data_IF_554207651566
#
_entry.id   IF_554207651566
#
_cell.length_a   1.000
_cell.length_b   1.000
_cell.length_c   1.000
_cell.angle_alpha   90.00
_cell.angle_beta   90.00
_cell.angle_gamma   90.00
#
_symmetry.space_group_name_H-M   'P 1'
#
loop_
_entity.id
_entity.type
_entity.pdbx_description
1 polymer ?
#
# COMPACT_ATOMS: atom_id res chain seq x y z
N UNK A 1 0.70 -14.32 27.51
CA UNK A 1 -0.24 -13.01 26.98
C UNK A 1 0.89 -11.74 26.58
N UNK A 2 1.45 -10.99 27.36
CA UNK A 2 2.18 -10.16 26.59
C UNK A 2 2.93 -10.44 25.46
N UNK A 3 3.34 -11.37 25.13
CA UNK A 3 4.47 -11.60 23.58
C UNK A 3 2.98 -11.24 22.47
N UNK A 4 1.76 -11.95 23.05
CA UNK A 4 0.42 -11.88 21.87
C UNK A 4 0.42 -10.35 21.40
N UNK A 5 0.34 -10.11 22.40
CA UNK A 5 -0.31 -8.31 22.40
C UNK A 5 1.08 -7.16 22.08
N UNK A 6 2.04 -7.84 22.21
CA UNK A 6 2.92 -6.99 21.91
C UNK A 6 3.37 -7.56 20.13
N UNK A 7 2.90 -8.39 19.33
CA UNK A 7 2.77 -8.98 18.11
C UNK A 7 1.77 -8.03 17.70
N UNK A 8 0.89 -8.37 18.23
CA UNK A 8 -0.58 -7.39 17.85
C UNK A 8 -0.11 -5.63 17.15
N UNK A 9 -0.08 -5.33 18.53
CA UNK A 9 0.40 -3.96 18.50
C UNK A 9 1.83 -3.68 17.03
N UNK A 10 2.83 -4.47 17.16
CA UNK A 10 3.66 -4.13 15.92
C UNK A 10 3.12 -4.27 14.36
N UNK A 11 2.09 -5.49 14.51
CA UNK A 11 1.24 -5.58 13.50
C UNK A 11 0.25 -4.37 12.57
N UNK A 12 -0.09 -3.96 13.97
CA UNK A 12 -1.08 -3.02 13.42
C UNK A 12 0.08 -1.66 13.14
N UNK A 13 0.55 -0.83 13.91
CA UNK A 13 1.86 -0.27 13.72
C UNK A 13 2.54 -0.53 12.38
N UNK A 14 2.73 -1.30 11.79
CA UNK A 14 3.50 -1.71 10.46
C UNK A 14 2.81 -1.47 9.87
N UNK A 15 1.62 -1.98 9.48
CA UNK A 15 -0.05 -2.03 8.75
C UNK A 15 -0.45 -0.45 8.51
N UNK A 16 -0.25 0.04 9.53
CA UNK A 16 -0.35 2.17 9.52
C UNK A 16 0.42 2.12 8.76
N UNK A 17 1.72 2.55 8.67
CA UNK A 17 3.06 2.71 8.17
C UNK A 17 3.22 2.43 6.76
N UNK A 18 2.54 1.15 6.22
CA UNK A 18 2.00 0.92 5.04
C UNK A 18 1.47 1.92 4.30
N UNK A 19 0.30 1.75 4.89
CA UNK A 19 -0.69 2.65 4.33
C UNK A 19 -0.65 4.19 4.52
N UNK A 20 -0.37 4.84 5.61
CA UNK A 20 0.83 6.31 5.37
C UNK A 20 1.81 6.40 4.59
N UNK A 21 2.65 5.81 4.10
CA UNK A 21 3.67 5.78 2.87
C UNK A 21 2.90 5.73 1.77
N UNK A 22 1.79 4.50 1.24
CA UNK A 22 1.57 4.32 0.30
C UNK A 22 -0.28 5.61 0.10
N UNK A 23 -0.17 6.36 0.93
CA UNK A 23 -1.03 6.97 1.01
C UNK A 23 -0.93 8.71 0.64
N UNK A 24 0.68 8.74 1.24
CA UNK A 24 1.74 9.78 0.83
C UNK A 24 2.21 9.74 -0.53
N UNK A 25 2.53 8.69 -1.15
CA UNK A 25 3.32 8.25 -2.42
C UNK A 25 2.03 8.78 -3.55
N UNK A 26 0.97 8.09 -3.18
CA UNK A 26 0.24 8.10 -4.33
C UNK A 26 -0.50 9.61 -4.82
N UNK A 27 -0.44 10.12 -3.45
CA UNK A 27 -0.75 12.08 -3.84
C UNK A 27 0.64 13.02 -4.45
N UNK A 28 1.46 12.36 -4.68
CA UNK A 28 2.37 12.74 -5.23
C UNK A 28 2.41 13.40 -6.93
N UNK A 29 2.66 13.90 -7.34
CA UNK A 29 2.57 14.09 -8.76
C UNK A 29 3.38 13.31 -9.59
N UNK A 30 4.45 12.51 -9.08
CA UNK A 30 4.91 11.49 -9.69
C UNK A 30 3.89 10.45 -9.95
N UNK A 31 3.66 9.70 -10.16
CA UNK A 31 2.63 8.69 -10.56
C UNK A 31 3.24 7.49 -10.27
N UNK A 32 4.42 7.54 -10.20
CA UNK A 32 5.29 6.56 -10.37
C UNK A 32 5.69 5.76 -9.10
N UNK A 33 5.48 6.66 -8.09
CA UNK A 33 5.41 6.78 -6.53
C UNK A 33 4.83 6.14 -6.11
N UNK A 34 3.56 6.15 -6.53
CA UNK A 34 2.51 5.06 -5.99
C UNK A 34 2.58 3.92 -6.26
N UNK A 35 2.95 3.47 -6.79
CA UNK A 35 3.41 2.22 -7.60
C UNK A 35 4.53 1.23 -6.93
N UNK A 36 5.62 2.11 -6.11
CA UNK A 36 7.05 1.47 -5.58
C UNK A 36 6.27 0.21 -4.38
N UNK A 37 5.55 1.22 -3.69
CA UNK A 37 4.98 0.19 -2.66
C UNK A 37 4.37 -1.63 -3.19
N UNK A 38 3.26 -1.26 -4.01
CA UNK A 38 2.89 -2.79 -4.33
C UNK A 38 3.76 -3.71 -5.34
N UNK A 39 4.78 -2.86 -5.70
CA UNK A 39 5.92 -3.26 -6.41
C UNK A 39 6.91 -4.33 -5.44
N UNK A 40 7.20 -3.67 -4.57
CA UNK A 40 8.04 -4.05 -3.07
C UNK A 40 7.26 -5.09 -2.58
N UNK A 41 5.63 -5.02 -2.14
CA UNK A 41 5.10 -5.77 -1.29
C UNK A 41 5.14 -7.26 -2.60
N UNK A 42 4.78 -6.87 -3.70
CA UNK A 42 5.20 -8.15 -4.48
C UNK A 42 6.20 -8.80 -4.78
N UNK A 43 7.68 -8.37 -4.43
CA UNK A 43 9.09 -8.59 -4.52
C UNK A 43 9.16 -8.85 -3.21
N UNK A 44 8.58 -8.83 -2.23
CA UNK A 44 8.22 -9.58 -1.36
C UNK A 44 8.15 -10.79 -1.13
N UNK A 45 6.75 -11.10 -1.58
CA UNK A 45 5.99 -12.05 -1.73
C UNK A 45 6.77 -13.48 -2.79
N UNK A 46 7.79 -12.97 -3.65
CA UNK A 46 8.13 -13.56 -4.85
C UNK A 46 9.38 -13.77 -4.14
N UNK A 47 10.19 -13.37 -3.49
CA UNK A 47 11.27 -13.39 -2.50
C UNK A 47 11.26 -14.50 -1.77
N UNK A 48 9.79 -14.84 -0.84
CA UNK A 48 9.39 -15.55 0.19
C UNK A 48 9.65 -16.82 -0.39
N UNK A 49 8.66 -17.20 -1.70
CA UNK A 49 8.47 -18.57 -2.94
C UNK A 49 10.12 -18.86 -2.75
N UNK A 50 10.67 -18.23 -3.70
CA UNK A 50 11.35 -18.56 -4.29
C UNK A 50 13.17 -18.28 -3.90
N UNK A 51 13.76 -17.96 -2.73
CA UNK A 51 14.66 -16.92 -2.15
C UNK A 51 14.33 -18.31 -0.97
N UNK A 52 13.23 -18.25 0.41
CA UNK A 52 13.10 -18.39 0.93
C UNK A 52 12.56 -19.99 1.34
N UNK A 53 11.96 -20.29 0.11
CA UNK A 53 11.31 -21.56 -0.19
C UNK A 53 9.79 -21.84 0.71
N UNK A 54 9.71 -20.91 0.66
CA UNK A 54 8.50 -20.53 1.96
C UNK A 54 7.39 -21.30 1.12
N UNK A 55 6.75 -22.75 1.50
CA UNK A 55 5.06 -22.96 0.92
C UNK A 55 4.44 -22.12 0.56
N UNK A 56 3.76 -21.79 -0.72
CA UNK A 56 2.86 -21.08 -1.40
C UNK A 56 1.45 -21.59 -1.09
N UNK A 57 1.33 -20.97 0.54
CA UNK A 57 -0.08 -22.24 0.88
C UNK A 57 -1.50 -20.44 0.84
N UNK A 58 -2.67 -21.23 0.43
CA UNK A 58 -3.66 -20.34 0.45
C UNK A 58 -3.41 -19.21 1.72
N UNK A 59 -2.96 -19.58 2.16
CA UNK A 59 -2.87 -18.99 4.19
C UNK A 59 -1.63 -17.94 4.16
N UNK A 60 -0.60 -18.11 2.94
CA UNK A 60 0.23 -17.15 2.68
C UNK A 60 -0.25 -16.30 1.78
N UNK A 61 -0.31 -16.91 0.88
CA UNK A 61 -1.10 -16.29 -1.09
C UNK A 61 -2.43 -15.36 -0.49
N UNK A 62 -3.34 -16.26 -0.11
CA UNK A 62 -4.29 -15.28 -0.55
C UNK A 62 -4.56 -13.64 0.84
N UNK A 63 -3.73 -13.45 2.01
CA UNK A 63 -3.63 -12.45 2.55
C UNK A 63 -2.74 -11.51 1.51
N UNK A 64 -1.50 -11.69 1.52
CA UNK A 64 -0.88 -11.12 0.08
C UNK A 64 -1.19 -10.33 -1.01
N UNK A 65 -2.05 -11.23 -1.66
CA UNK A 65 -3.08 -10.85 -2.69
C UNK A 65 -4.09 -9.57 -2.12
N UNK A 66 -4.58 -9.78 -1.02
CA UNK A 66 -5.69 -8.84 -0.45
C UNK A 66 -4.93 -7.40 -0.54
N UNK A 67 -3.52 -7.54 0.20
CA UNK A 67 -2.84 -6.35 0.38
C UNK A 67 -2.23 -5.70 -0.52
N UNK A 68 -1.69 -6.60 -1.41
CA UNK A 68 -1.78 -5.50 -2.84
C UNK A 68 -2.78 -5.02 -3.78
N UNK A 69 -3.77 -5.65 -3.40
CA UNK A 69 -5.19 -5.48 -4.31
C UNK A 69 -5.75 -3.95 -3.15
N UNK A 70 -5.20 -3.61 -2.12
CA UNK A 70 -5.82 -2.62 -1.24
C UNK A 70 -4.37 -1.51 -1.90
N UNK A 71 -3.44 -2.03 -1.93
CA UNK A 71 -2.35 -0.71 -2.08
C UNK A 71 -2.65 -0.46 -3.71
N UNK A 72 -3.12 -1.63 -4.76
CA UNK A 72 -3.27 -0.54 -5.82
C UNK A 72 -4.59 0.13 -5.94
N UNK A 73 -5.87 -0.26 -5.52
CA UNK A 73 -7.03 0.39 -5.05
C UNK A 73 -6.38 1.83 -4.16
N UNK A 74 -5.45 1.96 -3.04
CA UNK A 74 -5.34 3.26 -2.61
C UNK A 74 -4.62 4.12 -3.44
N UNK A 75 -3.76 3.31 -4.28
CA UNK A 75 -2.89 3.92 -5.07
C UNK A 75 -4.10 4.95 -6.48
N UNK A 76 -4.70 4.01 -7.08
CA UNK A 76 -6.02 4.64 -8.08
C UNK A 76 -6.39 5.67 -7.21
N UNK A 77 -6.90 5.49 -5.90
CA UNK A 77 -8.03 6.89 -5.55
C UNK A 77 -7.07 7.88 -5.11
N UNK A 78 -5.64 7.59 -4.48
CA UNK A 78 -4.98 8.61 -4.14
C UNK A 78 -4.13 9.77 -5.69
N UNK A 79 -4.36 8.74 -7.04
CA UNK A 79 -4.65 9.66 -7.84
C UNK A 79 -5.64 10.34 -8.12
N UNK A 80 -7.03 9.75 -8.31
CA UNK A 80 -8.06 10.59 -8.42
C UNK A 80 -8.37 11.68 -7.51
N UNK A 81 -7.92 12.13 -6.52
CA UNK A 81 -8.30 12.50 -4.98
C UNK A 81 -7.45 13.88 -5.72
N UNK A 82 -6.22 13.78 -6.19
CA UNK A 82 -4.93 14.83 -6.69
C UNK A 82 -5.79 15.53 -8.01
N UNK A 83 -6.01 14.76 -8.63
CA UNK A 83 -7.15 15.33 -10.08
C UNK A 83 -8.14 16.01 -9.53
N UNK A 84 -9.15 15.58 -8.51
CA UNK A 84 -10.20 16.55 -8.13
C UNK A 84 -9.01 17.79 -7.32
N UNK A 85 -8.05 17.53 -6.60
CA UNK A 85 -8.01 18.85 -6.19
C UNK A 85 -7.53 19.91 -6.67
N UNK A 86 -6.85 19.30 -7.74
CA UNK A 86 -6.47 20.44 -9.36
C UNK A 86 -7.35 20.91 -9.86
N UNK A 87 -8.54 20.48 -10.28
CA UNK A 87 -10.23 21.05 -10.75
C UNK A 87 -10.66 21.70 -10.14
N UNK A 88 -10.15 21.65 -8.76
CA UNK A 88 -10.85 22.72 -7.82
C UNK A 88 -10.14 24.10 -7.64
N UNK A 89 -8.69 23.83 -7.31
CA UNK A 89 -7.79 24.99 -7.75
C UNK A 89 -8.01 25.72 -8.30
N UNK A 90 -8.61 25.03 -9.84
CA UNK A 90 -8.37 26.12 -11.35
C UNK A 90 -10.18 26.63 -11.14
N UNK A 91 -11.24 25.83 -10.55
CA UNK A 91 -11.84 26.47 -10.07
C UNK A 91 -12.21 27.80 -9.27
N UNK A 92 -11.34 27.61 -8.08
CA UNK A 92 -11.14 28.55 -7.17
C UNK A 92 -10.32 29.88 -7.84
N UNK A 93 -9.79 30.02 -9.04
CA UNK A 93 -8.74 30.78 -9.42
C UNK A 93 -9.99 31.54 -10.86
N UNK A 94 -11.17 30.93 -11.22
CA UNK A 94 -11.59 31.51 -12.51
C UNK A 94 -12.78 32.36 -11.21
N UNK A 95 -12.66 31.97 -10.24
CA UNK A 95 -14.08 33.23 -9.73
C UNK A 95 -13.15 34.76 -8.89
#
# INVERSE_FOLDING_TARGET
>A
MLNTVLELLCTIALTVAIVGVQNYLSTRQAWQLGAVVPLLSLAVLVGAAVIWSLPLSAKLVVPGLLILGLELLLWVDGRAQRRRRELDKMKAKDL
#
